data_IF_767223921060
#
_entry.id   IF_767223921060
#
_cell.length_a   1.000
_cell.length_b   1.000
_cell.length_c   1.000
_cell.angle_alpha   90.00
_cell.angle_beta   90.00
_cell.angle_gamma   90.00
#
_symmetry.space_group_name_H-M   'P 1'
#
loop_
_entity.id
_entity.type
_entity.pdbx_description
1 polymer ?
#
# COMPACT_ATOMS: atom_id res chain seq x y z
N UNK A 1 -2.37 23.22 -51.10
CA UNK A 1 -2.19 24.37 -50.31
C UNK A 1 -3.39 24.36 -49.18
N UNK A 2 -3.14 24.09 -47.66
CA UNK A 2 -4.10 24.18 -46.83
C UNK A 2 -3.69 25.32 -45.99
N UNK A 3 -4.71 25.73 -46.03
CA UNK A 3 -4.60 27.31 -45.33
C UNK A 3 -4.53 26.95 -43.69
N UNK A 4 -3.88 27.01 -43.16
CA UNK A 4 -3.64 27.43 -41.73
C UNK A 4 -4.32 28.26 -41.06
N UNK A 5 -5.93 28.04 -41.02
CA UNK A 5 -6.52 29.35 -40.39
C UNK A 5 -6.28 29.04 -38.50
N UNK A 6 -5.24 30.64 -37.86
CA UNK A 6 -4.66 31.24 -37.26
C UNK A 6 -5.97 30.88 -36.25
N UNK A 7 -6.33 30.40 -34.86
CA UNK A 7 -7.14 30.86 -33.75
C UNK A 7 -7.66 31.91 -33.38
N UNK A 8 -8.91 32.46 -32.93
CA UNK A 8 -8.71 33.75 -32.48
C UNK A 8 -7.92 33.89 -31.15
N UNK A 9 -7.38 35.08 -30.50
CA UNK A 9 -6.59 35.31 -29.39
C UNK A 9 -7.24 34.72 -28.27
N UNK A 10 -8.37 34.87 -28.21
CA UNK A 10 -9.64 34.34 -26.81
C UNK A 10 -9.45 33.01 -26.72
N UNK A 11 -9.43 32.45 -27.90
CA UNK A 11 -9.31 30.65 -28.22
C UNK A 11 -8.09 30.16 -27.72
N UNK A 12 -7.18 30.91 -28.68
CA UNK A 12 -5.76 30.27 -27.59
C UNK A 12 -5.46 30.44 -26.39
N UNK A 13 -6.06 31.84 -26.18
CA UNK A 13 -5.79 31.95 -24.56
C UNK A 13 -6.80 31.02 -23.73
N UNK A 14 -7.36 30.82 -23.73
CA UNK A 14 -8.37 29.89 -23.10
C UNK A 14 -7.77 28.15 -23.21
N UNK A 15 -7.21 27.98 -24.12
CA UNK A 15 -6.51 26.73 -24.16
C UNK A 15 -5.31 26.80 -23.57
N UNK A 16 -4.29 27.70 -23.63
CA UNK A 16 -3.09 27.72 -22.62
C UNK A 16 -3.37 27.63 -21.18
N UNK A 17 -4.64 28.03 -20.94
CA UNK A 17 -5.19 28.51 -19.17
C UNK A 17 -5.76 26.77 -18.76
N UNK A 18 -6.40 26.03 -20.00
CA UNK A 18 -6.70 24.87 -19.79
C UNK A 18 -5.62 23.84 -19.25
N UNK A 19 -4.58 23.98 -20.78
CA UNK A 19 -3.13 23.18 -20.46
C UNK A 19 -2.24 23.68 -19.08
N UNK A 20 -2.51 24.30 -18.86
CA UNK A 20 -1.76 24.77 -17.69
C UNK A 20 -2.50 24.51 -16.11
N UNK A 21 -4.01 24.29 -16.59
CA UNK A 21 -4.81 23.86 -15.56
C UNK A 21 -4.62 22.23 -15.12
N UNK A 22 -4.41 21.28 -16.25
CA UNK A 22 -4.01 20.09 -16.06
C UNK A 22 -3.33 19.68 -16.06
N UNK A 23 -1.59 20.12 -16.73
CA UNK A 23 -0.42 20.14 -16.36
C UNK A 23 -0.08 20.56 -14.13
N UNK A 24 -1.23 20.92 -13.77
CA UNK A 24 -1.14 21.24 -12.56
C UNK A 24 -2.16 20.17 -11.74
N UNK A 25 -2.88 19.62 -12.08
CA UNK A 25 -3.65 18.52 -11.50
C UNK A 25 -2.50 17.28 -11.84
N UNK A 26 -2.12 16.93 -13.02
CA UNK A 26 -1.42 16.06 -13.08
C UNK A 26 -0.14 15.93 -11.83
N UNK A 27 0.56 17.23 -11.62
CA UNK A 27 1.50 17.19 -10.93
C UNK A 27 0.92 17.16 -9.39
N UNK A 28 0.13 17.21 -8.81
CA UNK A 28 -0.58 16.86 -8.05
C UNK A 28 -0.85 15.74 -7.20
N UNK A 29 -1.25 14.99 -8.73
CA UNK A 29 -1.83 13.68 -8.30
C UNK A 29 -0.63 12.71 -8.41
N UNK A 30 0.40 13.25 -9.02
CA UNK A 30 2.03 12.60 -8.69
C UNK A 30 2.32 12.50 -7.25
N UNK A 31 1.95 13.83 -6.75
CA UNK A 31 2.95 13.89 -5.44
C UNK A 31 1.63 13.53 -4.55
N UNK A 32 0.73 13.71 -4.35
CA UNK A 32 -0.60 12.81 -3.56
C UNK A 32 0.14 11.51 -3.38
N UNK A 33 0.19 10.68 -4.85
CA UNK A 33 0.46 9.20 -4.93
C UNK A 33 1.79 8.87 -4.66
N UNK A 34 2.54 10.02 -4.29
CA UNK A 34 4.08 10.04 -4.24
C UNK A 34 4.15 9.84 -2.45
N UNK A 35 3.71 11.11 -2.14
CA UNK A 35 3.75 11.27 -0.47
C UNK A 35 2.68 10.83 0.60
N UNK A 36 1.73 10.80 -0.38
CA UNK A 36 0.36 10.52 0.96
C UNK A 36 -0.08 8.95 0.57
N UNK A 37 0.42 8.29 -0.52
CA UNK A 37 -0.35 7.01 -0.59
C UNK A 37 0.88 5.80 -0.83
N UNK A 38 2.22 6.55 -0.60
CA UNK A 38 3.44 5.69 0.11
C UNK A 38 3.11 4.86 0.89
N UNK A 39 3.17 3.93 1.07
CA UNK A 39 3.27 3.15 2.66
C UNK A 39 4.12 2.98 3.58
N UNK A 40 4.60 3.27 4.03
CA UNK A 40 5.64 3.56 5.45
C UNK A 40 5.95 2.31 5.97
N UNK A 41 6.64 1.40 5.14
CA UNK A 41 6.90 0.20 5.95
C UNK A 41 7.98 0.59 6.36
N UNK A 42 7.72 -0.14 7.66
CA UNK A 42 8.97 -0.59 8.70
C UNK A 42 9.72 -1.94 8.32
N UNK A 43 10.77 -2.06 7.59
CA UNK A 43 11.36 -3.42 7.75
C UNK A 43 12.72 -3.77 9.13
N UNK A 44 12.50 -2.54 9.95
CA UNK A 44 13.33 -3.66 10.69
C UNK A 44 12.59 -3.88 12.26
N UNK A 45 12.65 -4.98 13.19
CA UNK A 45 12.27 -4.85 15.12
C UNK A 45 12.09 -3.50 14.85
N UNK A 46 10.80 -3.47 15.66
CA UNK A 46 9.77 -2.80 16.41
C UNK A 46 9.22 -3.20 17.95
N UNK A 47 10.55 -2.07 18.91
CA UNK A 47 9.73 -2.54 20.20
C UNK A 47 8.34 -2.62 20.40
N UNK A 48 7.95 -4.05 21.00
CA UNK A 48 6.39 -4.20 21.07
C UNK A 48 5.36 -4.49 20.45
N UNK A 49 6.18 -4.38 18.65
CA UNK A 49 5.32 -5.49 17.58
C UNK A 49 5.29 -6.85 18.43
N UNK A 50 4.06 -7.37 17.44
CA UNK A 50 3.51 -8.75 18.19
C UNK A 50 4.66 -9.65 17.68
N UNK A 51 4.92 -9.72 16.61
CA UNK A 51 5.92 -10.30 15.79
C UNK A 51 7.14 -9.50 15.22
N UNK A 52 8.40 -10.48 15.15
CA UNK A 52 9.80 -9.55 14.88
C UNK A 52 9.89 -10.21 13.07
N UNK A 53 10.54 -9.05 12.71
CA UNK A 53 11.33 -9.29 11.42
C UNK A 53 12.04 -10.48 11.31
N UNK A 54 11.84 -11.07 10.28
CA UNK A 54 12.61 -12.87 10.21
C UNK A 54 11.93 -13.72 11.14
N UNK A 55 11.12 -13.57 11.83
CA UNK A 55 10.04 -14.40 12.88
C UNK A 55 9.26 -15.15 11.67
N UNK A 56 9.47 -16.67 11.81
CA UNK A 56 8.44 -17.60 11.43
C UNK A 56 6.96 -17.66 12.06
N UNK A 57 6.05 -17.61 11.21
CA UNK A 57 4.63 -17.59 11.43
C UNK A 57 3.81 -19.01 10.50
N UNK A 58 3.22 -18.81 11.14
CA UNK A 58 1.79 -19.80 10.61
C UNK A 58 0.80 -18.68 10.59
N UNK A 59 0.30 -19.02 9.13
CA UNK A 59 -1.22 -18.12 8.91
C UNK A 59 -2.53 -19.13 9.26
N UNK A 60 -3.23 -18.45 10.04
CA UNK A 60 -4.49 -19.12 10.61
C UNK A 60 -5.57 -19.26 9.45
N UNK A 61 -6.52 -19.84 9.79
CA UNK A 61 -7.75 -19.89 8.56
C UNK A 61 -8.85 -19.26 9.30
N UNK A 62 -8.89 -17.63 8.93
CA UNK A 62 -9.59 -17.18 8.94
C UNK A 62 -10.37 -16.96 10.15
N UNK A 63 -9.76 -16.99 11.24
CA UNK A 63 -9.77 -16.70 12.31
C UNK A 63 -10.95 -15.80 13.04
N UNK A 64 -10.83 -14.54 12.30
CA UNK A 64 -11.80 -13.60 12.28
C UNK A 64 -12.68 -13.12 11.64
N UNK A 65 -13.24 -14.28 10.64
CA UNK A 65 -14.35 -14.32 9.65
C UNK A 65 -13.74 -12.96 9.20
N UNK A 66 -12.84 -12.40 9.01
CA UNK A 66 -12.31 -11.40 7.61
C UNK A 66 -13.00 -11.92 6.53
N UNK A 67 -13.74 -10.82 5.34
CA UNK A 67 -14.18 -11.51 4.42
C UNK A 67 -13.40 -10.68 3.27
N UNK A 68 -12.45 -10.51 3.98
CA UNK A 68 -11.05 -10.05 3.05
C UNK A 68 -9.94 -10.50 2.87
N UNK A 69 -10.28 -12.19 3.18
CA UNK A 69 -9.25 -12.80 3.84
C UNK A 69 -8.87 -13.48 2.42
N UNK A 70 -7.45 -13.84 2.26
CA UNK A 70 -6.78 -15.00 1.16
C UNK A 70 -6.96 -16.28 1.32
N UNK A 71 -7.77 -16.88 1.59
CA UNK A 71 -7.41 -18.63 1.80
C UNK A 71 -6.45 -19.17 1.11
N UNK A 72 -6.03 -18.42 -0.19
CA UNK A 72 -4.84 -19.43 -0.67
C UNK A 72 -3.42 -19.63 0.32
N UNK A 73 -3.51 -18.31 1.01
CA UNK A 73 -2.63 -18.57 2.45
C UNK A 73 -2.41 -19.31 3.27
N UNK A 74 -3.92 -19.87 3.81
CA UNK A 74 -4.89 -20.64 5.17
C UNK A 74 -3.47 -21.78 5.41
N UNK A 75 -2.90 -21.58 6.34
CA UNK A 75 -1.98 -22.45 6.90
C UNK A 75 -0.51 -22.84 6.31
N UNK A 76 -0.34 -21.82 5.38
CA UNK A 76 1.03 -21.36 5.43
C UNK A 76 2.08 -21.14 6.06
N UNK A 77 3.09 -21.50 6.12
CA UNK A 77 4.06 -20.52 6.93
C UNK A 77 5.27 -19.83 5.99
N UNK A 78 5.34 -18.71 6.62
CA UNK A 78 6.28 -17.56 5.98
C UNK A 78 6.53 -17.13 6.82
N UNK A 79 7.45 -15.82 6.78
CA UNK A 79 8.54 -15.13 7.71
C UNK A 79 7.74 -13.16 7.58
N UNK A 80 7.68 -12.81 8.72
CA UNK A 80 7.59 -11.92 9.13
C UNK A 80 8.47 -10.54 8.43
N UNK A 81 8.14 -9.53 7.47
CA UNK A 81 9.05 -8.86 6.67
C UNK A 81 8.78 -7.44 6.87
N UNK A 82 7.82 -6.94 7.04
CA UNK A 82 7.89 -5.42 7.03
C UNK A 82 6.23 -5.30 8.39
N UNK A 83 5.98 -4.17 8.75
CA UNK A 83 4.76 -3.65 9.77
C UNK A 83 4.44 -2.48 8.84
N UNK A 84 3.06 -2.34 8.56
CA UNK A 84 2.31 -1.18 8.07
C UNK A 84 1.58 -1.00 8.97
N UNK A 85 1.68 0.50 9.68
CA UNK A 85 0.89 1.69 10.34
C UNK A 85 0.04 2.42 10.00
N UNK A 86 -0.24 2.62 8.81
CA UNK A 86 -1.06 3.75 8.30
C UNK A 86 -2.03 3.13 7.18
N UNK A 87 -1.97 2.14 6.67
CA UNK A 87 -2.80 1.70 6.08
C UNK A 87 -4.68 2.36 6.10
N UNK A 88 -4.85 2.57 7.33
CA UNK A 88 -6.47 3.32 7.85
C UNK A 88 -7.25 2.67 7.40
N UNK A 89 -7.08 1.15 8.58
CA UNK A 89 -7.74 0.35 9.10
C UNK A 89 -8.16 -0.11 10.74
N UNK A 90 -6.97 1.24 11.38
CA UNK A 90 -7.53 1.32 12.93
C UNK A 90 -5.94 0.86 13.60
N UNK A 91 -4.98 1.10 12.75
CA UNK A 91 -3.87 0.32 13.41
C UNK A 91 -3.55 1.51 14.33
N UNK A 92 -2.83 0.83 15.46
CA UNK A 92 -2.14 1.44 16.61
C UNK A 92 -0.58 1.07 16.97
N UNK A 93 0.43 2.57 16.67
CA UNK A 93 1.82 1.79 16.87
C UNK A 93 1.88 1.33 18.14
N UNK A 94 2.80 0.67 18.98
CA UNK A 94 3.69 -0.39 17.68
C UNK A 94 2.62 -1.83 17.76
N UNK A 95 1.69 -1.84 18.73
CA UNK A 95 1.33 -2.96 19.06
C UNK A 95 0.13 -3.51 18.22
N UNK A 96 -0.55 -2.73 16.90
CA UNK A 96 -1.21 -3.40 15.81
C UNK A 96 -0.91 -2.77 14.32
N UNK A 97 -0.09 -2.87 14.53
CA UNK A 97 0.20 -3.51 12.19
C UNK A 97 -0.22 -4.33 11.30
N UNK A 98 -0.66 -4.08 10.46
CA UNK A 98 -0.71 -4.93 9.45
C UNK A 98 0.70 -5.52 8.96
N UNK A 99 1.19 -6.75 8.80
CA UNK A 99 2.32 -7.86 9.24
C UNK A 99 2.12 -8.32 7.68
N UNK A 100 3.26 -8.07 7.31
CA UNK A 100 3.55 -8.52 5.44
C UNK A 100 4.68 -9.48 5.90
N UNK A 101 3.74 -10.75 5.34
CA UNK A 101 4.75 -11.88 6.02
C UNK A 101 4.53 -12.70 4.26
N UNK A 102 6.30 -12.91 4.15
CA UNK A 102 6.99 -13.27 2.67
C UNK A 102 6.86 -15.06 2.64
N UNK A 103 6.74 -15.37 1.59
CA UNK A 103 6.57 -17.47 1.63
C UNK A 103 8.03 -17.51 0.62
N UNK A 104 8.01 -18.70 0.83
CA UNK A 104 9.08 -19.29 0.01
C UNK A 104 9.09 -19.33 -1.54
N UNK A 105 8.16 -19.03 -1.92
CA UNK A 105 7.73 -19.27 -3.32
C UNK A 105 7.60 -17.70 -4.09
N UNK A 106 8.25 -16.97 -2.76
CA UNK A 106 8.07 -15.62 -3.44
C UNK A 106 7.27 -14.07 -3.46
N UNK A 107 5.74 -14.94 -3.45
CA UNK A 107 4.47 -14.46 -2.78
C UNK A 107 5.04 -13.18 -1.28
N UNK A 108 3.79 -12.71 -1.31
CA UNK A 108 3.82 -12.04 -0.03
C UNK A 108 2.51 -11.47 0.23
N UNK A 109 2.11 -11.08 1.63
CA UNK A 109 0.74 -10.89 1.74
C UNK A 109 0.33 -10.13 2.66
N UNK A 110 -0.27 -9.19 3.49
CA UNK A 110 -0.44 -8.56 4.94
C UNK A 110 -1.91 -9.17 6.07
N UNK A 111 -1.32 -9.37 7.04
CA UNK A 111 -2.30 -10.09 8.19
C UNK A 111 -2.13 -9.47 9.07
N UNK A 112 -3.62 -9.78 9.70
CA UNK A 112 -3.53 -9.37 11.18
C UNK A 112 -2.63 -9.89 12.26
N UNK A 113 -2.63 -9.22 13.17
CA UNK A 113 -1.70 -10.25 14.45
C UNK A 113 -2.40 -11.56 14.50
N UNK A 114 -4.12 -11.42 15.00
CA UNK A 114 -4.98 -12.30 15.43
C UNK A 114 -4.83 -13.70 14.23
N UNK A 115 -4.48 -13.40 12.92
CA UNK A 115 -4.25 -14.29 11.89
C UNK A 115 -3.21 -14.65 11.68
N UNK A 116 -2.09 -14.74 12.65
CA UNK A 116 -0.85 -15.10 12.59
C UNK A 116 -0.75 -16.25 14.35
N UNK A 117 0.30 -16.87 13.76
CA UNK A 117 0.88 -17.84 15.04
C UNK A 117 2.35 -17.73 14.83
N UNK A 118 3.17 -17.90 15.67
CA UNK A 118 4.60 -18.14 15.90
C UNK A 118 4.54 -19.81 15.58
N UNK A 119 5.35 -19.62 14.37
CA UNK A 119 5.76 -21.29 13.91
C UNK A 119 7.29 -21.58 14.15
N UNK A 120 7.14 -22.60 15.55
CA UNK A 120 8.49 -22.90 16.18
C UNK A 120 9.40 -24.00 15.29
#
# INVERSE_FOLDING_TARGET
MGKTEKLPVPVMLAKRLAQNVTVKIERLDHRISKFVLQKNLLYEDVEGAPFRIGQKVRILDNPNHDDTFDGEFANRIGEVSFYEYNCGCGQTFPNDPMIGVRFADGKSEEFWKEELKSAS
#
